data_IF_969108490196
#
_entry.id   IF_969108490196
#
_cell.length_a   1.000
_cell.length_b   1.000
_cell.length_c   1.000
_cell.angle_alpha   90.00
_cell.angle_beta   90.00
_cell.angle_gamma   90.00
#
_symmetry.space_group_name_H-M   'P 1'
#
loop_
_entity.id
_entity.type
_entity.pdbx_description
1 polymer ?
#
# COMPACT_ATOMS: atom_id res chain seq x y z
N UNK A 1 -11.60 -5.22 19.56
CA UNK A 1 -9.81 -6.00 19.80
C UNK A 1 -9.52 -6.64 17.60
N UNK A 2 -10.80 -7.07 17.26
CA UNK A 2 -10.53 -7.42 15.57
C UNK A 2 -10.49 -6.31 14.73
N UNK A 3 -10.73 -5.26 14.65
CA UNK A 3 -10.77 -4.21 13.91
C UNK A 3 -9.25 -3.59 13.76
N UNK A 4 -8.89 -3.74 14.92
CA UNK A 4 -7.29 -3.14 15.17
C UNK A 4 -6.13 -3.55 14.94
N UNK A 5 -6.52 -5.60 15.22
CA UNK A 5 -5.53 -6.67 14.61
C UNK A 5 -5.72 -6.43 12.68
N UNK A 6 -7.01 -6.54 12.28
CA UNK A 6 -7.10 -6.32 11.13
C UNK A 6 -6.45 -5.00 10.02
N UNK A 7 -6.75 -3.51 11.01
CA UNK A 7 -5.95 -2.84 10.61
C UNK A 7 -4.44 -3.10 10.48
N UNK A 8 -3.49 -3.74 11.45
CA UNK A 8 -2.55 -3.47 11.55
C UNK A 8 -1.85 -4.46 10.24
N UNK A 9 -2.67 -5.54 10.11
CA UNK A 9 -2.14 -6.73 8.95
C UNK A 9 -2.27 -5.90 7.33
N UNK A 10 -3.10 -5.02 7.54
CA UNK A 10 -3.65 -4.17 6.79
C UNK A 10 -2.41 -3.38 5.80
N UNK A 11 -2.38 -2.49 6.98
CA UNK A 11 -1.15 -1.53 6.79
C UNK A 11 0.18 -1.97 6.76
N UNK A 12 0.13 -3.62 7.47
CA UNK A 12 1.59 -4.71 7.30
C UNK A 12 1.21 -4.90 5.54
N UNK A 13 0.72 -5.19 4.92
CA UNK A 13 0.55 -5.53 3.63
C UNK A 13 1.32 -4.31 2.47
N UNK A 14 0.67 -3.66 2.77
CA UNK A 14 0.80 -2.10 1.59
C UNK A 14 2.27 -2.01 2.08
N UNK A 15 2.42 -1.44 3.50
CA UNK A 15 4.10 -1.37 3.66
C UNK A 15 5.08 -2.28 3.10
N UNK A 16 4.44 -3.62 3.49
CA UNK A 16 5.58 -4.85 2.73
C UNK A 16 5.36 -4.30 0.74
N UNK A 17 4.66 -4.55 0.35
CA UNK A 17 4.37 -4.20 -0.91
C UNK A 17 4.85 -3.01 -1.66
N UNK A 18 5.03 -1.85 -0.83
CA UNK A 18 5.77 -0.55 -1.18
C UNK A 18 7.52 -0.62 -0.83
N UNK A 19 7.66 -1.64 -0.15
CA UNK A 19 9.25 -1.92 0.34
C UNK A 19 9.56 -2.95 -0.83
N UNK A 20 8.82 -3.79 -0.55
CA UNK A 20 8.78 -5.05 -1.26
C UNK A 20 9.71 -4.11 -3.33
N UNK A 21 8.67 -3.81 -3.38
CA UNK A 21 8.65 -3.24 -4.84
C UNK A 21 9.93 -2.38 -5.27
N UNK A 22 10.30 -1.34 -3.98
CA UNK A 22 11.30 -0.24 -3.91
C UNK A 22 13.08 -1.03 -4.07
N UNK A 23 12.46 -2.83 -3.02
CA UNK A 23 13.79 -2.98 -2.81
C UNK A 23 14.44 -4.06 -4.29
N UNK A 24 13.26 -4.46 -4.86
CA UNK A 24 13.16 -5.16 -6.61
C UNK A 24 13.73 -3.85 -7.38
N UNK A 25 13.70 -2.92 -7.04
CA UNK A 25 14.22 -1.83 -8.39
C UNK A 25 15.81 -1.50 -8.10
N UNK A 26 16.15 -1.40 -6.59
CA UNK A 26 16.98 -1.20 -6.35
C UNK A 26 18.29 -3.04 -6.39
N UNK A 27 17.46 -3.58 -6.52
CA UNK A 27 18.54 -4.80 -6.74
C UNK A 27 18.66 -5.39 -7.78
N UNK A 28 17.29 -5.01 -8.81
CA UNK A 28 17.26 -5.42 -10.36
C UNK A 28 16.86 -4.11 -10.74
N UNK A 29 18.22 -3.29 -10.75
CA UNK A 29 17.07 -2.14 -11.77
C UNK A 29 16.96 -2.34 -13.37
N UNK A 30 17.46 -3.28 -14.12
CA UNK A 30 17.30 -3.88 -14.88
C UNK A 30 15.53 -4.08 -15.04
N UNK A 31 14.89 -4.41 -14.10
CA UNK A 31 13.42 -4.84 -14.36
C UNK A 31 12.75 -3.48 -14.85
N UNK A 32 13.35 -2.52 -15.31
CA UNK A 32 12.61 -0.98 -15.76
C UNK A 32 13.76 -0.86 -16.90
N UNK A 33 13.25 -1.64 -18.29
CA UNK A 33 13.74 -1.94 -19.78
C UNK A 33 13.25 -0.18 -20.67
N UNK A 34 11.49 -0.49 -20.15
CA UNK A 34 11.13 1.09 -21.49
C UNK A 34 10.46 1.66 -20.21
N UNK A 35 9.38 2.44 -21.31
CA UNK A 35 8.63 3.67 -20.69
C UNK A 35 7.11 3.25 -20.17
N UNK A 36 7.07 2.16 -20.60
CA UNK A 36 5.80 0.94 -19.99
C UNK A 36 6.17 0.93 -18.77
N UNK A 37 6.89 0.47 -18.78
CA UNK A 37 7.77 -0.39 -16.89
C UNK A 37 7.83 0.86 -15.81
N UNK A 38 8.07 2.07 -16.46
CA UNK A 38 8.11 3.21 -15.53
C UNK A 38 7.13 3.80 -15.26
N UNK A 39 5.87 3.42 -16.27
CA UNK A 39 4.28 3.82 -15.97
C UNK A 39 3.83 3.09 -15.09
N UNK A 40 4.22 1.65 -15.56
CA UNK A 40 3.07 0.47 -14.41
C UNK A 40 4.04 0.81 -13.22
N UNK A 41 5.35 0.93 -12.50
CA UNK A 41 6.01 0.87 -11.51
C UNK A 41 5.40 2.59 -10.80
N UNK A 42 5.37 3.40 -11.76
CA UNK A 42 4.42 4.59 -11.31
C UNK A 42 3.18 4.79 -10.65
N UNK A 43 2.55 4.19 -11.49
CA UNK A 43 0.79 3.74 -11.15
C UNK A 43 0.66 2.81 -10.03
N UNK A 44 1.75 1.42 -9.87
CA UNK A 44 1.62 0.77 -8.59
C UNK A 44 1.68 1.23 -7.50
N UNK A 45 2.96 2.14 -7.31
CA UNK A 45 2.99 3.13 -6.14
C UNK A 45 1.64 4.00 -5.67
N UNK A 46 1.39 4.80 -6.91
CA UNK A 46 -0.10 5.81 -6.55
C UNK A 46 -0.99 5.16 -6.22
N UNK A 47 -0.99 3.34 -6.95
CA UNK A 47 -2.80 2.80 -6.82
C UNK A 47 -2.16 2.08 -4.70
N UNK A 48 -0.96 1.59 -4.56
CA UNK A 48 -0.17 1.67 -3.33
C UNK A 48 -1.11 2.38 -2.13
N UNK A 49 -0.55 4.00 -2.58
CA UNK A 49 -0.92 5.02 -1.66
C UNK A 49 -2.28 5.45 -1.19
N UNK A 50 -2.47 5.14 -2.72
CA UNK A 50 -4.36 5.79 -2.59
C UNK A 50 -4.82 4.73 -1.39
N UNK A 51 -5.03 3.01 -1.73
CA UNK A 51 -5.13 2.32 -0.79
C UNK A 51 -5.09 2.41 -0.27
N UNK A 52 -4.22 2.66 0.54
CA UNK A 52 -3.32 2.89 1.84
C UNK A 52 -4.01 4.05 3.28
N UNK A 53 -4.22 5.29 2.32
CA UNK A 53 -4.52 6.31 2.68
C UNK A 53 -6.20 6.24 2.81
N UNK A 54 -6.50 5.53 1.55
CA UNK A 54 -8.14 5.26 1.59
C UNK A 54 -8.75 4.17 2.61
N UNK A 55 -7.69 2.81 3.14
CA UNK A 55 -8.06 2.33 4.01
C UNK A 55 -7.96 3.08 5.70
N UNK A 56 -7.28 3.82 5.91
CA UNK A 56 -7.16 4.36 6.71
C UNK A 56 -8.64 5.56 7.31
N UNK A 57 -9.20 5.85 6.06
CA UNK A 57 -10.20 6.55 6.36
C UNK A 57 -11.61 5.91 6.53
N UNK A 58 -11.51 4.69 5.64
CA UNK A 58 -12.01 3.46 6.22
C UNK A 58 -12.26 3.13 7.71
N UNK A 59 -10.99 2.92 8.50
CA UNK A 59 -11.00 2.28 9.60
C UNK A 59 -10.89 3.22 10.28
N UNK A 60 -11.00 4.56 9.95
CA UNK A 60 -11.15 5.87 10.63
C UNK A 60 -12.75 5.93 11.23
N UNK A 61 -13.30 5.89 10.04
CA UNK A 61 -15.06 5.88 9.95
C UNK A 61 -16.03 4.47 10.75
N UNK A 62 -15.34 3.45 10.19
CA UNK A 62 -15.61 2.12 11.23
C UNK A 62 -15.52 2.15 12.68
N UNK A 63 -14.13 3.30 12.86
CA UNK A 63 -13.91 3.27 14.64
C UNK A 63 -14.84 3.77 15.27
N UNK A 64 -15.44 5.38 14.45
CA UNK A 64 -16.40 6.31 15.04
C UNK A 64 -17.94 5.28 15.32
N UNK A 65 -17.88 4.73 14.14
CA UNK A 65 -19.51 4.12 14.05
C UNK A 65 -19.57 3.02 15.06
N UNK A 66 -18.19 2.53 16.00
CA UNK A 66 -18.19 1.80 17.10
C UNK A 66 -18.20 2.02 18.67
N UNK A 67 -18.02 3.90 18.19
CA UNK A 67 -18.18 4.24 20.00
C UNK A 67 -19.44 4.61 20.05
N UNK A 68 -20.64 4.99 19.08
CA UNK A 68 -21.46 5.27 19.06
C UNK A 68 -22.47 4.05 19.35
#
# INVERSE_FOLDING_TARGET
MFLKIYNYFVRGIFIFLFIGMTVSLIINPEIIEDENDIYFFIASYITILVFYFGWGYVYKYLGRKRKQ
#
